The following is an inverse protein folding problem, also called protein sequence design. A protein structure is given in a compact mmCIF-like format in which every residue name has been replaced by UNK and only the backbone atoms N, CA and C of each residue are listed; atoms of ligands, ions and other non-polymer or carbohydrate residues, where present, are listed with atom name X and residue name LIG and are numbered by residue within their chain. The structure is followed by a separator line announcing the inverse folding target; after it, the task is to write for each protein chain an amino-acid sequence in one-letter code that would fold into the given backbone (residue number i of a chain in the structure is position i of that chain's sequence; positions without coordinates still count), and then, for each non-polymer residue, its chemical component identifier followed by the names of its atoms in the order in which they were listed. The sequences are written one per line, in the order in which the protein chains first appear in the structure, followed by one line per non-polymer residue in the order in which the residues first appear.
data_IF_738272887472
#
_entry.id   IF_738272887472
#
_cell.length_a   1.000
_cell.length_b   1.000
_cell.length_c   1.000
_cell.angle_alpha   90.00
_cell.angle_beta   90.00
_cell.angle_gamma   90.00
#
_symmetry.space_group_name_H-M   'P 1'
#
loop_
_entity.id
_entity.type
_entity.pdbx_description
1 polymer ?
#
# COMPACT_ATOMS: atom_id res chain seq x y z
N UNK A 1 -0.28 -5.70 10.06
CA UNK A 1 -0.47 -7.30 10.52
C UNK A 1 0.82 -7.13 11.64
N UNK A 2 0.37 -7.45 12.63
CA UNK A 2 1.10 -7.42 13.76
C UNK A 2 0.53 -8.63 15.15
N UNK A 3 1.32 -9.97 14.97
CA UNK A 3 0.68 -10.71 15.56
C UNK A 3 1.10 -10.50 17.04
N UNK A 4 1.71 -10.32 17.59
CA UNK A 4 2.85 -10.06 18.89
C UNK A 4 1.82 -8.97 19.58
N UNK A 5 1.39 -7.80 18.82
CA UNK A 5 0.89 -6.78 19.21
C UNK A 5 -0.97 -7.15 19.50
N UNK A 6 -1.35 -7.87 18.17
CA UNK A 6 -2.77 -8.21 19.03
C UNK A 6 -3.00 -9.45 19.90
N UNK A 7 -2.47 -10.14 19.84
CA UNK A 7 -2.25 -11.20 21.38
C UNK A 7 -2.23 -10.23 22.52
N UNK A 8 -1.56 -9.34 22.31
CA UNK A 8 -1.09 -9.04 23.88
C UNK A 8 -2.05 -7.47 24.19
N UNK A 9 -2.81 -7.30 22.97
CA UNK A 9 -3.61 -6.68 22.75
C UNK A 9 -5.22 -6.43 22.40
N UNK A 10 -5.64 -7.67 22.81
CA UNK A 10 -7.16 -8.35 21.93
C UNK A 10 -8.40 -7.52 21.80
N UNK A 11 -8.64 -6.08 22.46
CA UNK A 11 -9.22 -5.28 22.36
C UNK A 11 -8.97 -4.09 21.51
N UNK A 12 -7.52 -3.59 21.18
CA UNK A 12 -7.03 -2.76 19.85
C UNK A 12 -6.89 -3.84 18.55
N UNK A 13 -7.47 -4.92 18.80
CA UNK A 13 -6.94 -5.85 17.30
C UNK A 13 -8.58 -6.12 17.02
N UNK A 14 -8.48 -6.94 16.05
CA UNK A 14 -9.97 -7.80 15.27
C UNK A 14 -10.06 -8.58 16.08
N UNK A 15 -11.39 -8.75 16.41
CA UNK A 15 -12.06 -9.98 17.10
C UNK A 15 -13.37 -10.27 16.06
N UNK A 16 -14.16 -11.51 16.69
CA UNK A 16 -15.50 -11.80 16.59
C UNK A 16 -15.94 -11.12 17.43
N UNK A 17 -17.73 -11.38 17.19
CA UNK A 17 -18.56 -10.74 17.89
C UNK A 17 -18.58 -10.92 19.74
N UNK A 18 -17.76 -12.25 19.70
CA UNK A 18 -17.47 -12.64 21.12
C UNK A 18 -16.72 -12.38 21.41
N UNK A 19 -15.56 -11.36 20.93
CA UNK A 19 -14.35 -10.99 21.50
C UNK A 19 -13.17 -11.48 21.53
N UNK A 20 -13.24 -13.04 20.70
CA UNK A 20 -11.80 -13.82 20.32
C UNK A 20 -11.81 -13.30 19.05
N UNK A 21 -10.11 -13.13 19.45
CA UNK A 21 -8.97 -12.86 17.96
C UNK A 21 -9.32 -13.62 16.79
N UNK A 22 -9.25 -12.65 15.71
CA UNK A 22 -9.71 -13.54 14.62
C UNK A 22 -8.51 -13.52 13.90
N UNK A 23 -7.91 -14.43 13.04
CA UNK A 23 -6.54 -14.83 11.71
C UNK A 23 -7.60 -14.02 10.81
N UNK A 24 -7.20 -13.54 10.23
CA UNK A 24 -7.15 -12.85 8.79
C UNK A 24 -6.35 -13.07 7.82
N UNK A 25 -6.14 -13.60 6.63
CA UNK A 25 -4.65 -13.80 6.19
C UNK A 25 -3.61 -14.52 6.36
N UNK A 26 -3.86 -16.01 7.29
CA UNK A 26 -3.05 -16.09 8.26
C UNK A 26 -1.82 -15.17 9.16
N UNK A 27 -2.74 -14.40 10.07
CA UNK A 27 -2.61 -13.17 10.66
C UNK A 27 -3.28 -12.81 11.51
N UNK A 28 -2.78 -12.38 12.62
CA UNK A 28 -3.89 -11.24 13.42
C UNK A 28 -3.34 -10.40 13.07
N UNK A 29 -3.97 -9.14 13.36
CA UNK A 29 -4.57 -7.90 12.81
C UNK A 29 -4.48 -6.41 13.80
N UNK A 30 -3.98 -5.73 14.39
CA UNK A 30 -4.47 -4.41 15.04
C UNK A 30 -5.83 -3.94 14.30
N UNK A 31 -6.36 -3.39 15.24
CA UNK A 31 -7.41 -2.51 14.50
C UNK A 31 -6.51 -1.13 14.21
N UNK A 32 -7.13 -0.96 12.40
CA UNK A 32 -6.45 0.07 12.25
C UNK A 32 -7.40 1.84 12.57
N UNK A 33 -8.91 1.23 13.40
CA UNK A 33 -9.21 2.40 14.22
C UNK A 33 -8.61 2.91 15.82
N UNK A 34 -7.32 1.97 15.93
CA UNK A 34 -6.81 1.93 17.42
C UNK A 34 -5.70 2.83 17.93
N UNK A 35 -6.23 3.79 18.27
CA UNK A 35 -5.08 5.10 18.52
C UNK A 35 -3.75 4.21 19.16
N UNK A 36 -3.57 3.31 19.60
CA UNK A 36 -2.60 2.15 20.42
C UNK A 36 -1.90 1.58 19.24
N UNK A 37 -2.72 0.84 18.37
CA UNK A 37 -1.74 0.53 17.26
C UNK A 37 -0.85 1.67 16.83
N UNK A 38 -1.51 2.67 16.27
CA UNK A 38 -1.01 3.54 15.90
C UNK A 38 0.41 4.30 16.30
N UNK A 39 0.14 4.39 17.66
CA UNK A 39 1.25 4.69 18.77
C UNK A 39 2.15 3.86 18.64
N UNK A 40 2.22 2.45 18.64
CA UNK A 40 3.32 1.47 18.70
C UNK A 40 3.52 1.53 17.37
N UNK A 41 3.63 1.68 15.85
CA UNK A 41 4.06 1.65 15.00
C UNK A 41 4.70 2.86 14.95
N UNK A 42 4.16 3.98 15.45
CA UNK A 42 5.16 5.43 14.93
C UNK A 42 6.13 5.23 16.14
N UNK A 43 6.05 5.00 17.20
CA UNK A 43 7.31 4.40 17.92
C UNK A 43 8.23 3.53 17.89
N UNK A 44 8.16 2.59 17.09
CA UNK A 44 9.08 1.67 16.42
C UNK A 44 9.29 2.51 14.92
N UNK A 45 8.66 3.49 14.23
CA UNK A 45 9.33 4.09 12.90
C UNK A 45 10.33 5.50 13.72
N UNK A 46 9.80 6.30 14.79
CA UNK A 46 10.78 7.11 15.68
C UNK A 46 12.56 6.44 15.86
N UNK A 47 12.59 4.98 16.54
CA UNK A 47 13.76 3.69 16.65
C UNK A 47 14.46 3.89 15.55
N UNK A 48 13.65 3.77 14.42
CA UNK A 48 14.36 3.41 12.94
C UNK A 48 15.25 4.77 12.42
N UNK A 49 13.82 6.34 12.47
CA UNK A 49 14.69 7.37 12.30
C UNK A 49 16.02 7.94 13.38
N UNK A 50 16.03 7.55 14.76
CA UNK A 50 17.05 7.69 15.80
C UNK A 50 18.49 6.69 15.04
N UNK A 51 17.98 5.61 14.60
CA UNK A 51 18.94 4.67 13.83
C UNK A 51 20.01 5.12 12.77
N UNK A 52 18.72 6.20 12.10
CA UNK A 52 19.30 6.87 11.05
C UNK A 52 18.95 6.69 9.38
N UNK A 53 18.02 5.95 9.27
CA UNK A 53 17.08 6.12 8.32
C UNK A 53 15.89 7.31 7.52
N UNK A 54 16.65 7.91 6.49
CA UNK A 54 15.67 8.84 6.08
C UNK A 54 14.51 8.78 5.49
N UNK A 55 14.08 7.92 5.74
CA UNK A 55 12.54 7.15 4.97
C UNK A 55 11.84 6.17 5.80
N UNK A 56 10.66 6.58 6.15
CA UNK A 56 9.45 5.24 6.55
C UNK A 56 8.90 4.86 5.39
N UNK A 57 8.63 3.86 5.77
CA UNK A 57 7.45 3.16 4.22
C UNK A 57 6.81 2.22 5.16
N UNK A 58 5.44 2.85 5.11
CA UNK A 58 4.35 1.75 5.68
C UNK A 58 3.42 1.28 4.64
N UNK A 59 3.43 -0.27 4.57
CA UNK A 59 3.05 -1.37 3.60
C UNK A 59 1.98 -1.62 5.23
N UNK A 60 0.73 -2.49 4.30
CA UNK A 60 -0.40 -2.81 5.32
C UNK A 60 -1.39 -1.64 5.88
N UNK A 61 -1.24 -0.48 5.48
CA UNK A 61 -1.94 0.50 5.81
C UNK A 61 -3.21 0.49 5.55
N UNK A 62 -3.88 -0.57 5.99
CA UNK A 62 -5.65 -0.47 5.47
C UNK A 62 -5.84 -1.57 5.96
N UNK A 63 -7.29 -1.77 6.27
CA UNK A 63 -8.08 -2.80 6.82
C UNK A 63 -7.93 -3.94 5.80
N UNK A 64 -8.24 -5.11 6.44
CA UNK A 64 -8.63 -6.26 6.08
C UNK A 64 -9.54 -6.37 4.27
N UNK A 65 -8.76 -6.95 3.49
CA UNK A 65 -9.43 -6.97 1.87
C UNK A 65 -10.43 -7.77 2.27
N UNK A 66 -11.80 -8.39 1.33
CA UNK A 66 -12.65 -9.66 1.19
C UNK A 66 -14.38 -8.98 1.20
N UNK A 67 -15.01 -10.07 1.14
CA UNK A 67 -16.43 -9.48 0.33
C UNK A 67 -16.89 -8.82 1.55
N UNK A 68 -18.06 -8.14 1.61
CA UNK A 68 -18.88 -7.10 2.57
C UNK A 68 -19.03 -8.84 3.27
N UNK A 69 -19.75 -9.75 3.32
CA UNK A 69 -20.20 -10.42 4.25
C UNK A 69 -19.22 -11.21 5.07
N UNK A 70 -17.47 -11.26 4.79
CA UNK A 70 -16.54 -11.59 5.57
C UNK A 70 -16.26 -10.76 6.51
N UNK A 71 -16.39 -9.02 5.64
CA UNK A 71 -15.74 -8.14 7.13
C UNK A 71 -17.13 -8.10 7.91
N UNK A 72 -18.62 -8.18 7.76
CA UNK A 72 -19.59 -7.94 8.72
C UNK A 72 -19.75 -8.68 9.81
N UNK A 73 -18.85 -9.75 10.02
CA UNK A 73 -18.19 -11.14 10.57
C UNK A 73 -17.35 -10.63 11.85
N UNK A 74 -16.84 -9.25 11.20
CA UNK A 74 -15.36 -8.59 12.40
C UNK A 74 -15.72 -7.63 12.74
N UNK A 75 -15.13 -7.50 14.15
CA UNK A 75 -15.36 -6.15 14.94
C UNK A 75 -14.33 -5.84 14.61
N UNK A 76 -14.00 -4.05 14.20
CA UNK A 76 -13.17 -3.37 14.16
C UNK A 76 -12.82 -2.20 15.49
N UNK A 77 -13.41 -2.50 16.21
CA UNK A 77 -13.42 -1.43 17.24
C UNK A 77 -13.40 -0.37 17.11
N UNK A 78 -14.81 0.38 16.48
CA UNK A 78 -14.65 1.61 15.26
C UNK A 78 -15.44 2.65 16.90
N UNK A 79 -14.46 2.92 18.06
CA UNK A 79 -15.05 3.80 18.84
C UNK A 79 -14.83 5.32 19.12
N UNK A 80 -14.65 5.50 17.49
CA UNK A 80 -14.17 6.73 16.82
C UNK A 80 -15.59 7.47 16.01
N UNK A 81 -15.86 5.93 15.99
CA UNK A 81 -17.18 6.06 14.40
C UNK A 81 -16.53 7.09 13.33
N UNK A 82 -15.64 7.01 12.65
CA UNK A 82 -14.75 7.64 11.79
C UNK A 82 -15.03 6.11 10.58
N UNK A 83 -15.12 6.85 9.36
CA UNK A 83 -14.46 6.49 8.20
C UNK A 83 -13.14 5.21 8.05
N UNK A 84 -13.31 4.15 7.46
CA UNK A 84 -12.01 3.35 6.99
C UNK A 84 -10.85 4.56 6.26
N UNK A 85 -11.56 5.11 5.19
CA UNK A 85 -10.74 5.85 4.60
C UNK A 85 -10.14 7.32 6.13
N UNK A 86 -11.08 7.81 6.92
CA UNK A 86 -10.37 8.74 7.97
C UNK A 86 -9.31 8.06 8.76
N UNK A 87 -9.96 7.20 9.25
CA UNK A 87 -8.87 6.00 10.35
C UNK A 87 -7.42 6.36 8.62
N UNK A 88 -7.49 5.29 8.34
CA UNK A 88 -5.90 5.24 7.75
C UNK A 88 -5.40 6.75 6.89
N UNK A 89 -6.23 7.89 7.05
CA UNK A 89 -5.74 9.13 6.49
C UNK A 89 -5.11 9.98 7.16
N UNK A 90 -5.67 9.35 8.53
CA UNK A 90 -5.55 10.05 10.31
C UNK A 90 -4.16 9.64 10.45
N UNK A 91 -4.01 8.20 10.64
CA UNK A 91 -2.89 7.37 11.07
C UNK A 91 -1.54 8.28 10.38
N UNK A 92 -1.92 8.21 9.06
CA UNK A 92 -0.96 9.03 8.00
C UNK A 92 -0.01 9.92 8.07
N UNK A 93 -1.57 10.69 9.07
CA UNK A 93 -1.34 12.29 9.56
C UNK A 93 -0.36 12.38 10.37
N UNK A 94 -1.11 11.51 11.74
CA UNK A 94 -0.39 10.53 12.74
C UNK A 94 1.46 10.85 12.85
N UNK A 95 1.59 9.60 11.98
CA UNK A 95 2.65 9.59 11.59
C UNK A 95 3.58 10.40 10.58
N UNK A 96 3.28 11.58 9.92
CA UNK A 96 3.61 12.69 9.30
C UNK A 96 4.13 13.13 10.44
N UNK A 97 3.35 13.88 11.48
CA UNK A 97 3.39 15.07 12.25
C UNK A 97 4.38 14.72 13.14
N UNK A 98 4.42 13.47 13.53
CA UNK A 98 5.48 12.65 14.58
C UNK A 98 6.60 12.47 13.72
N UNK A 99 7.07 11.81 12.60
CA UNK A 99 8.38 11.75 12.06
C UNK A 99 9.06 12.96 11.09
N UNK A 100 8.36 13.95 11.06
CA UNK A 100 8.42 15.33 10.17
C UNK A 100 9.73 16.42 11.03
N UNK A 101 9.49 16.26 12.40
CA UNK A 101 10.72 16.43 13.25
C UNK A 101 12.15 15.89 13.42
N UNK A 102 12.16 14.86 12.98
CA UNK A 102 12.98 13.59 13.11
C UNK A 102 14.20 14.30 11.05
N UNK A 103 13.03 14.91 10.30
CA UNK A 103 13.53 15.00 9.18
C UNK A 103 13.75 14.19 8.42
N UNK A 104 12.25 12.84 8.55
CA UNK A 104 12.31 11.06 7.95
C UNK A 104 11.08 11.76 6.88
N UNK A 105 11.04 11.22 5.71
CA UNK A 105 10.26 11.14 4.95
C UNK A 105 8.91 10.04 5.32
N UNK A 106 7.85 9.92 5.36
CA UNK A 106 6.96 9.24 5.16
C UNK A 106 5.97 8.75 3.35
N UNK A 107 6.39 7.21 3.68
CA UNK A 107 5.82 6.76 2.20
C UNK A 107 4.99 5.78 2.64
N UNK A 108 4.28 5.59 1.86
CA UNK A 108 2.78 4.42 2.07
C UNK A 108 2.61 3.66 1.00
N UNK A 109 3.03 2.24 1.17
CA UNK A 109 1.92 1.42 0.20
C UNK A 109 0.65 1.29 -0.12
N UNK A 110 0.38 0.87 -1.55
CA UNK A 110 -1.30 0.80 -1.78
C UNK A 110 -1.64 0.44 -2.97
N UNK A 111 -2.73 -0.38 -2.19
CA UNK A 111 -3.34 -1.54 -3.95
C UNK A 111 -3.56 -0.67 -4.72
N UNK A 112 -3.43 -1.84 -5.87
CA UNK A 112 -3.48 -0.82 -7.23
C UNK A 112 -5.20 -0.85 -7.28
N UNK A 113 -6.22 -2.01 -7.10
CA UNK A 113 -7.27 -1.64 -7.45
C UNK A 113 -8.24 -0.07 -6.77
N UNK A 114 -8.20 0.02 -5.19
CA UNK A 114 -8.55 1.15 -5.03
C UNK A 114 -8.22 2.65 -5.81
N UNK A 115 -7.02 1.96 -6.40
CA UNK A 115 -6.93 3.67 -7.69
C UNK A 115 -7.29 3.57 -8.76
N UNK A 116 -7.75 2.07 -9.22
CA UNK A 116 -8.46 1.82 -10.29
C UNK A 116 -9.64 2.04 -10.67
N UNK A 117 -10.28 1.80 -9.34
CA UNK A 117 -12.05 1.53 -8.59
C UNK A 117 -12.40 3.11 -8.33
N UNK A 118 -11.28 4.12 -8.71
CA UNK A 118 -11.62 5.53 -7.47
C UNK A 118 -12.38 5.46 -6.56
N UNK A 119 -12.34 4.19 -5.52
CA UNK A 119 -12.67 4.40 -4.71
C UNK A 119 -11.90 3.35 -3.67
N UNK A 120 -12.37 3.47 -2.26
CA UNK A 120 -11.33 2.93 -1.01
C UNK A 120 -11.62 1.31 -0.88
N UNK A 121 -12.24 0.74 -1.94
CA UNK A 121 -12.62 -0.66 -1.75
C UNK A 121 -12.93 -1.98 -0.83
N UNK A 122 -13.17 -0.35 0.34
CA UNK A 122 -14.12 -0.85 1.81
C UNK A 122 -12.50 -1.37 2.37
N UNK A 123 -11.75 -1.06 2.07
CA UNK A 123 -9.80 -1.53 2.99
C UNK A 123 -9.50 0.00 3.24
N UNK A 124 -10.11 1.33 2.91
CA UNK A 124 -10.03 2.32 3.42
C UNK A 124 -8.74 3.26 2.87
N UNK A 125 -8.46 2.76 1.48
CA UNK A 125 -6.93 3.34 1.44
C UNK A 125 -7.65 3.85 -0.27
N UNK A 126 -7.67 5.42 -0.21
CA UNK A 126 -8.47 6.13 -1.26
C UNK A 126 -7.55 6.88 -1.25
N UNK A 127 -6.83 7.29 -2.76
CA UNK A 127 -5.23 7.83 -3.14
C UNK A 127 -5.42 9.24 -3.35
N UNK A 128 -6.22 9.73 -3.44
CA UNK A 128 -6.28 11.46 -3.05
C UNK A 128 -6.22 11.65 -1.43
N UNK A 129 -6.83 11.18 -0.69
CA UNK A 129 -6.78 11.27 1.10
C UNK A 129 -4.99 11.14 1.06
N UNK A 130 -5.05 9.58 1.08
CA UNK A 130 -3.22 9.41 0.87
C UNK A 130 -2.36 10.08 0.21
N UNK A 131 -2.56 10.33 -0.19
CA UNK A 131 -1.30 11.53 -1.31
C UNK A 131 -1.21 12.76 -0.85
N UNK A 132 -2.45 12.70 0.14
CA UNK A 132 -2.42 14.70 0.55
C UNK A 132 -1.78 14.44 1.88
N UNK A 133 -0.89 13.55 2.42
CA UNK A 133 -0.73 13.74 3.58
C UNK A 133 0.60 13.24 3.52
N UNK A 134 1.23 11.83 2.91
CA UNK A 134 2.58 11.85 3.02
C UNK A 134 3.25 12.32 1.57
N UNK A 135 4.77 11.75 2.14
CA UNK A 135 5.69 12.40 1.06
C UNK A 135 5.66 11.62 0.05
N UNK A 136 5.82 10.37 -0.03
CA UNK A 136 6.07 9.45 -1.09
C UNK A 136 4.80 8.62 -1.10
N UNK A 137 4.16 8.20 -2.37
CA UNK A 137 2.86 7.05 -2.52
C UNK A 137 3.12 6.12 -3.12
N UNK A 138 3.32 4.87 -3.09
CA UNK A 138 3.92 3.90 -3.45
C UNK A 138 3.38 2.91 -3.94
N UNK A 139 2.04 2.69 -5.23
CA UNK A 139 1.05 1.98 -5.80
C UNK A 139 2.14 0.67 -5.84
N UNK A 140 1.46 -0.81 -5.74
CA UNK A 140 1.71 -1.77 -6.11
C UNK A 140 0.99 -2.47 -7.52
N UNK A 141 0.79 -2.13 -8.60
CA UNK A 141 0.37 -2.45 -9.67
C UNK A 141 0.68 -3.88 -10.25
N UNK A 142 1.22 -4.91 -9.65
CA UNK A 142 1.28 -5.68 -9.79
C UNK A 142 0.91 -6.90 -10.89
N UNK A 143 1.52 -7.20 -12.31
CA UNK A 143 0.79 -7.38 -13.53
C UNK A 143 -0.30 -8.57 -13.24
N UNK A 144 0.34 -9.55 -12.25
CA UNK A 144 -0.42 -10.76 -12.45
C UNK A 144 -1.97 -10.30 -11.15
N UNK A 145 -2.01 -9.22 -10.85
CA UNK A 145 -3.15 -8.51 -10.01
C UNK A 145 -4.07 -8.26 -10.89
N UNK A 146 -4.14 -7.78 -12.02
CA UNK A 146 -4.88 -7.68 -12.96
C UNK A 146 -5.80 -9.03 -14.01
N UNK A 147 -6.79 -8.85 -13.50
CA UNK A 147 -7.41 -9.63 -14.32
C UNK A 147 -7.27 -9.43 -16.27
N UNK A 148 -7.45 -10.32 -16.95
CA UNK A 148 -7.66 -10.58 -18.32
C UNK A 148 -8.93 -9.64 -18.62
N UNK A 149 -8.46 -8.83 -19.89
CA UNK A 149 -9.81 -7.20 -20.12
C UNK A 149 -9.38 -6.51 -18.90
N UNK A 150 -8.80 -5.96 -18.26
CA UNK A 150 -8.42 -5.15 -17.16
C UNK A 150 -7.63 -3.98 -18.25
N UNK A 151 -8.28 -2.97 -18.56
CA UNK A 151 -7.92 -1.47 -19.34
C UNK A 151 -7.92 -1.82 -20.57
N UNK A 152 -8.81 -2.70 -20.41
CA UNK A 152 -9.28 -3.12 -22.27
C UNK A 152 -7.87 -3.98 -22.57
N UNK A 153 -7.23 -4.56 -22.00
CA UNK A 153 -6.43 -5.37 -22.22
C UNK A 153 -6.38 -6.56 -22.27
N UNK A 154 -6.43 -7.73 -23.31
CA UNK A 154 -6.44 -9.32 -22.84
C UNK A 154 -6.34 -9.77 -22.43
N UNK A 155 -4.48 -9.46 -21.80
CA UNK A 155 -4.08 -10.28 -20.85
C UNK A 155 -2.62 -9.02 -20.28
N UNK A 156 -3.18 -8.34 -19.24
CA UNK A 156 -2.37 -7.43 -18.66
C UNK A 156 -0.70 -8.10 -18.51
N UNK A 157 -0.50 -9.12 -17.96
CA UNK A 157 0.49 -9.81 -17.58
C UNK A 157 2.11 -10.31 -19.46
N UNK A 158 1.12 -10.40 -20.21
CA UNK A 158 2.32 -10.32 -21.31
C UNK A 158 1.66 -9.12 -22.03
N UNK A 159 1.27 -7.65 -21.27
CA UNK A 159 1.06 -6.41 -21.65
C UNK A 159 2.17 -5.81 -20.94
N UNK A 160 3.11 -5.46 -20.44
CA UNK A 160 3.85 -5.19 -18.96
C UNK A 160 3.45 -3.44 -19.38
N UNK A 161 4.28 -3.16 -21.04
CA UNK A 161 4.17 -1.69 -20.83
C UNK A 161 2.70 -0.94 -20.97
N UNK A 162 1.35 -1.92 -21.57
CA UNK A 162 0.39 -0.85 -21.62
C UNK A 162 -0.25 -0.79 -20.70
N UNK A 163 -0.45 -2.50 -19.61
CA UNK A 163 -1.21 -2.45 -18.22
C UNK A 163 -0.28 -1.04 -17.52
N UNK A 164 0.94 -1.16 -17.26
CA UNK A 164 1.44 -0.41 -16.46
C UNK A 164 1.00 1.34 -16.54
N UNK A 165 1.51 1.53 -17.93
CA UNK A 165 0.94 2.69 -18.80
C UNK A 165 -0.58 3.12 -18.53
N UNK A 166 -1.70 2.39 -18.63
CA UNK A 166 -2.65 2.48 -18.37
C UNK A 166 -2.83 2.95 -17.34
N UNK A 167 -2.47 2.06 -15.85
CA UNK A 167 -2.91 2.22 -14.72
C UNK A 167 -2.06 3.42 -13.90
N UNK A 168 -0.75 4.13 -14.41
CA UNK A 168 -0.04 5.35 -13.91
C UNK A 168 -0.96 6.50 -14.88
N UNK A 169 -1.81 5.91 -15.71
CA UNK A 169 -2.50 7.33 -16.02
C UNK A 169 -3.52 7.28 -15.51
N UNK A 170 -4.54 6.53 -14.66
CA UNK A 170 -5.74 6.62 -13.88
C UNK A 170 -4.84 7.33 -12.58
N UNK A 171 -3.64 6.94 -12.19
CA UNK A 171 -3.25 7.59 -10.91
C UNK A 171 -2.79 8.84 -11.05
N UNK A 172 -2.42 9.18 -12.38
CA UNK A 172 -2.08 11.15 -12.33
C UNK A 172 -3.08 11.84 -12.72
N UNK A 173 -4.31 11.17 -12.99
CA UNK A 173 -5.77 12.13 -13.30
C UNK A 173 -6.42 12.02 -11.81
N UNK A 174 -6.16 11.13 -11.06
CA UNK A 174 -6.52 11.27 -9.17
C UNK A 174 -5.76 12.35 -8.65
N UNK A 175 -4.09 12.37 -9.10
CA UNK A 175 -3.15 13.19 -8.25
C UNK A 175 -3.42 14.81 -8.87
N UNK A 176 -3.66 15.09 -10.18
CA UNK A 176 -4.47 16.41 -10.60
C UNK A 176 -5.24 17.12 -9.51
N UNK A 177 -6.13 16.00 -9.43
CA UNK A 177 -7.17 17.26 -8.09
C UNK A 177 -6.21 17.34 -6.70
N UNK A 178 -5.18 17.01 -6.21
CA UNK A 178 -4.56 17.60 -5.25
C UNK A 178 -3.41 18.58 -5.57
N UNK A 179 -3.59 20.10 -5.08
CA UNK A 179 -2.43 21.02 -4.97
C UNK A 179 -1.71 20.44 -4.75
N UNK A 180 -1.28 19.68 -3.55
CA UNK A 180 0.61 19.66 -3.57
C UNK A 180 0.56 17.98 -3.21
N UNK A 181 0.54 17.02 -4.30
CA UNK A 181 0.18 15.46 -4.28
C UNK A 181 1.81 15.22 -3.41
N UNK A 182 1.73 13.84 -2.95
CA UNK A 182 2.52 13.06 -2.52
C UNK A 182 3.69 12.64 -3.88
N UNK A 183 5.19 12.61 -3.76
CA UNK A 183 5.77 12.38 -4.78
C UNK A 183 5.00 10.86 -5.27
N UNK A 184 5.13 10.38 -6.87
CA UNK A 184 4.54 9.04 -6.88
C UNK A 184 5.67 8.16 -7.08
N UNK A 185 5.74 6.84 -6.50
CA UNK A 185 6.88 6.21 -6.64
C UNK A 185 6.49 4.33 -6.72
N UNK A 186 6.25 4.15 -7.83
CA UNK A 186 5.63 2.55 -8.13
C UNK A 186 6.29 1.63 -7.68
N UNK A 187 5.81 0.17 -7.35
CA UNK A 187 6.21 -1.12 -7.23
C UNK A 187 5.91 -1.68 -8.64
N UNK A 188 7.26 -1.54 -9.38
CA UNK A 188 6.81 -2.87 -10.53
C UNK A 188 7.38 -4.38 -10.09
N UNK A 189 6.76 -5.67 -10.99
CA UNK A 189 6.78 -6.43 -10.59
C UNK A 189 8.55 -7.09 -10.90
N UNK A 190 8.99 -7.68 -9.94
CA UNK A 190 10.36 -8.87 -10.21
C UNK A 190 10.55 -9.86 -10.37
N UNK A 191 9.28 -10.58 -10.34
CA UNK A 191 9.00 -11.96 -10.11
C UNK A 191 8.12 -12.48 -11.50
N UNK A 192 8.15 -13.61 -11.77
CA UNK A 192 7.10 -13.82 -12.97
C UNK A 192 7.23 -13.17 -14.22
N UNK A 193 8.48 -12.35 -14.29
CA UNK A 193 8.59 -11.49 -15.67
C UNK A 193 9.98 -11.87 -15.96
N UNK A 194 10.56 -11.15 -17.01
CA UNK A 194 12.01 -11.45 -17.85
C UNK A 194 12.42 -9.79 -17.79
N UNK A 195 13.53 -9.98 -18.23
CA UNK A 195 14.29 -8.37 -18.31
C UNK A 195 13.13 -7.74 -19.42
N UNK A 196 12.92 -8.39 -20.54
CA UNK A 196 12.53 -7.05 -21.57
C UNK A 196 11.07 -6.74 -21.12
N UNK A 197 10.02 -7.46 -20.20
CA UNK A 197 8.99 -7.19 -19.56
C UNK A 197 9.41 -6.10 -18.46
N UNK A 198 10.45 -6.29 -17.49
CA UNK A 198 10.68 -5.14 -16.67
C UNK A 198 11.23 -3.81 -17.65
N UNK A 199 11.92 -3.83 -18.75
CA UNK A 199 12.45 -2.59 -19.55
C UNK A 199 10.85 -2.18 -19.73
N UNK A 200 9.44 -2.87 -19.93
CA UNK A 200 8.72 -2.34 -20.68
C UNK A 200 8.11 -1.59 -19.49
N UNK A 201 7.53 -1.76 -18.34
CA UNK A 201 7.34 -1.40 -16.93
C UNK A 201 8.23 -0.11 -16.65
N UNK A 202 9.36 -0.12 -16.95
CA UNK A 202 9.99 1.15 -16.77
C UNK A 202 10.20 2.33 -18.07
N UNK A 203 9.61 1.74 -18.83
CA UNK A 203 9.54 2.77 -20.34
C UNK A 203 7.95 3.11 -19.77
N UNK A 204 6.87 2.69 -19.46
CA UNK A 204 6.04 2.70 -19.42
C UNK A 204 6.02 4.40 -18.35
N UNK A 205 6.50 3.99 -17.13
CA UNK A 205 6.35 4.98 -15.81
C UNK A 205 7.36 5.99 -16.80
N UNK A 206 8.29 5.96 -17.71
CA UNK A 206 9.37 7.38 -18.00
C UNK A 206 8.08 7.96 -19.25
N UNK A 207 7.10 7.37 -19.97
CA UNK A 207 6.87 7.93 -21.08
C UNK A 207 5.65 8.58 -20.11
N UNK A 208 5.01 8.15 -19.04
CA UNK A 208 4.31 8.80 -18.16
C UNK A 208 4.37 9.92 -17.17
N UNK A 209 5.93 10.45 -17.00
CA UNK A 209 6.39 11.04 -16.58
C UNK A 209 6.62 11.03 -14.77
N UNK A 210 6.16 9.51 -14.78
CA UNK A 210 6.67 8.71 -13.21
C UNK A 210 8.22 8.30 -13.33
N UNK A 211 9.18 8.52 -13.35
CA UNK A 211 10.11 7.54 -13.46
C UNK A 211 10.78 6.86 -12.59
N UNK A 212 10.38 7.12 -11.26
CA UNK A 212 10.68 6.53 -9.59
C UNK A 212 9.55 5.26 -9.36
N UNK A 213 10.67 4.30 -9.03
CA UNK A 213 10.01 2.81 -9.30
C UNK A 213 11.12 2.02 -8.05
N UNK A 214 10.51 1.14 -7.33
CA UNK A 214 10.71 -0.11 -6.56
C UNK A 214 10.37 -1.18 -7.18
N UNK A 215 11.39 -2.26 -6.70
CA UNK A 215 11.34 -3.72 -7.12
C UNK A 215 10.93 -4.49 -6.30
N UNK A 216 9.73 -5.27 -6.20
CA UNK A 216 8.86 -6.42 -5.35
C UNK A 216 10.02 -7.82 -5.77
N UNK A 217 10.48 -7.92 -5.57
CA UNK A 217 11.35 -9.69 -5.62
C UNK A 217 11.57 -10.47 -4.14
N UNK A 218 9.94 -10.74 -4.12
CA UNK A 218 10.01 -11.44 -2.04
C UNK A 218 10.84 -12.01 -1.89
N UNK A 219 11.30 -13.37 -2.70
CA UNK A 219 12.04 -14.50 -2.76
C UNK A 219 13.64 -14.19 -2.95
N UNK A 220 14.16 -12.78 -2.91
CA UNK A 220 15.56 -11.94 -3.39
C UNK A 220 16.08 -13.69 -4.13
N UNK A 221 15.41 -14.55 -5.03
CA UNK A 221 15.88 -15.42 -5.83
C UNK A 221 17.07 -15.46 -6.68
N UNK A 222 18.18 -15.70 -6.47
CA UNK A 222 19.19 -15.35 -7.44
C UNK A 222 18.40 -16.32 -8.77
N UNK A 223 18.08 -16.60 -9.51
CA UNK A 223 17.15 -16.89 -10.55
C UNK A 223 16.41 -16.24 -11.02
N UNK A 224 15.81 -15.26 -10.00
CA UNK A 224 14.84 -13.97 -10.75
C UNK A 224 15.53 -12.84 -10.98
N UNK A 225 16.32 -12.64 -10.12
CA UNK A 225 17.67 -11.68 -10.15
C UNK A 225 18.42 -11.49 -11.59
N UNK A 226 18.79 -13.15 -11.58
CA UNK A 226 19.21 -13.36 -13.13
C UNK A 226 18.57 -13.04 -14.03
N UNK A 227 17.43 -13.32 -14.24
CA UNK A 227 16.33 -13.24 -15.36
C UNK A 227 15.66 -11.85 -15.65
N UNK A 228 15.69 -10.83 -14.47
CA UNK A 228 15.43 -9.86 -14.86
C UNK A 228 16.59 -8.43 -14.78
N UNK A 229 17.38 -8.59 -14.14
CA UNK A 229 19.09 -7.92 -13.96
C UNK A 229 19.07 -6.84 -14.58
N UNK A 230 19.27 -7.45 -16.02
CA UNK A 230 19.37 -6.74 -17.27
C UNK A 230 18.17 -5.62 -17.87
N UNK A 231 17.43 -5.94 -17.30
CA UNK A 231 15.70 -4.98 -17.08
C UNK A 231 16.44 -3.70 -17.17
N UNK A 232 17.20 -3.74 -16.17
CA UNK A 232 17.12 -2.24 -15.21
C UNK A 232 18.00 -1.07 -15.77
#
# INVERSE_FOLDING_TARGET
KDAVFAMENPKESLTDHNGNLVVYNDQYWPSAYSRKAWMYNVELAKECADLGFNEIQFDYVRFPDGTASANSKLNFHNTYKESKVAAIQGFLQYAKEELSPKHVYVAADMFAWPIVACDDQDIGQFLPAIANVVDIICPMPYLDHFSNGSFNIDDPVEKPYDTLYAFTKISDEQLKSIKYPAKYRTWIQGYNIDADGVKQEIKALKDTNYPDYMVWLASGDKKDIDRTKSGF
#
